data_IF_575762216110
#
_entry.id   IF_575762216110
#
_cell.length_a   1.000
_cell.length_b   1.000
_cell.length_c   1.000
_cell.angle_alpha   90.00
_cell.angle_beta   90.00
_cell.angle_gamma   90.00
#
_symmetry.space_group_name_H-M   'P 1'
#
loop_
_entity.id
_entity.type
_entity.pdbx_description
1 polymer ?
#
# COMPACT_ATOMS: atom_id res chain seq x y z
N UNK A 1 -24.18 -20.20 0.32
CA UNK A 1 -23.38 -18.78 1.19
C UNK A 1 -24.23 -17.94 2.07
N UNK A 2 -23.65 -17.94 3.02
CA UNK A 2 -24.26 -17.26 4.55
C UNK A 2 -24.40 -15.45 3.57
N UNK A 3 -25.61 -15.03 3.61
CA UNK A 3 -25.44 -13.70 3.22
C UNK A 3 -25.10 -12.73 4.34
N UNK A 4 -23.58 -12.21 4.50
CA UNK A 4 -22.78 -11.82 4.89
C UNK A 4 -22.96 -10.21 4.68
N UNK A 5 -24.15 -10.06 3.79
CA UNK A 5 -24.94 -8.73 3.34
C UNK A 5 -25.86 -8.30 4.91
N UNK A 6 -26.20 -9.47 5.05
CA UNK A 6 -27.21 -9.16 6.55
C UNK A 6 -26.04 -8.41 7.53
N UNK A 7 -25.39 -7.28 7.52
CA UNK A 7 -24.70 -6.07 7.85
C UNK A 7 -25.92 -5.66 8.62
N UNK A 8 -26.01 -5.93 9.78
CA UNK A 8 -27.71 -4.92 10.32
C UNK A 8 -27.67 -3.59 9.81
N UNK A 9 -28.77 -3.36 9.12
CA UNK A 9 -29.17 -2.13 8.80
C UNK A 9 -28.97 -0.99 9.69
N UNK A 10 -28.79 -1.37 11.17
CA UNK A 10 -28.35 -0.54 11.92
C UNK A 10 -26.85 0.41 11.78
N UNK A 11 -26.16 -1.10 11.78
CA UNK A 11 -24.73 -0.17 11.61
C UNK A 11 -24.17 0.16 10.43
N UNK A 12 -24.74 0.01 9.19
CA UNK A 12 -24.94 0.85 8.13
C UNK A 12 -25.12 2.30 8.18
N UNK A 13 -26.55 2.60 8.68
CA UNK A 13 -27.08 3.73 9.23
C UNK A 13 -26.43 4.42 10.07
N UNK A 14 -25.88 3.48 11.50
CA UNK A 14 -24.69 4.63 12.18
C UNK A 14 -23.77 5.13 11.60
N UNK A 15 -23.14 4.93 10.73
CA UNK A 15 -21.71 4.81 9.71
C UNK A 15 -22.05 6.34 8.70
N UNK A 16 -23.39 5.91 7.68
CA UNK A 16 -23.95 7.10 7.47
C UNK A 16 -24.05 8.14 8.30
N UNK A 17 -24.87 7.97 9.54
CA UNK A 17 -24.73 9.50 10.29
C UNK A 17 -23.72 10.04 10.80
N UNK A 18 -23.10 8.60 10.64
CA UNK A 18 -21.74 9.58 11.32
C UNK A 18 -20.84 10.66 10.21
N UNK A 19 -20.52 9.55 9.19
CA UNK A 19 -19.77 10.62 7.98
C UNK A 19 -20.89 11.83 7.42
N UNK A 20 -22.29 11.62 7.89
CA UNK A 20 -22.89 13.15 7.70
C UNK A 20 -22.69 14.02 8.29
N UNK A 21 -21.75 13.87 9.19
CA UNK A 21 -21.71 14.85 10.45
C UNK A 21 -19.47 15.80 10.25
N UNK A 22 -19.50 15.18 9.55
CA UNK A 22 -18.30 15.19 9.21
C UNK A 22 -17.90 16.83 8.85
N UNK A 23 -16.85 17.81 8.74
CA UNK A 23 -16.69 18.89 8.61
C UNK A 23 -17.44 19.69 7.00
N UNK A 24 -18.34 20.60 7.16
CA UNK A 24 -18.63 21.53 6.17
C UNK A 24 -17.53 22.25 5.37
N UNK A 25 -16.69 22.13 4.62
CA UNK A 25 -15.89 22.84 4.25
C UNK A 25 -15.97 22.84 2.48
N UNK A 26 -16.10 24.36 1.64
CA UNK A 26 -16.26 24.35 0.58
C UNK A 26 -15.53 23.77 -0.14
N UNK A 27 -15.07 23.13 -1.40
CA UNK A 27 -13.70 22.49 -2.17
C UNK A 27 -13.04 21.41 -0.76
N UNK A 28 -13.75 20.87 -0.31
CA UNK A 28 -12.89 19.84 0.52
C UNK A 28 -12.75 18.57 -0.60
N UNK A 29 -11.36 18.24 0.28
CA UNK A 29 -11.02 16.55 -0.49
C UNK A 29 -11.54 16.06 0.80
N UNK A 30 -11.81 14.49 0.38
CA UNK A 30 -12.86 13.23 1.30
C UNK A 30 -11.77 12.18 1.10
N UNK A 31 -10.79 12.07 1.73
CA UNK A 31 -10.18 10.10 1.70
C UNK A 31 -10.79 9.97 2.92
N UNK A 32 -11.28 8.14 2.18
CA UNK A 32 -11.71 7.32 3.00
C UNK A 32 -10.91 6.39 3.08
N UNK A 33 -10.34 5.76 4.02
CA UNK A 33 -9.17 4.43 4.31
C UNK A 33 -10.62 3.49 5.05
N UNK A 34 -10.49 2.43 4.60
CA UNK A 34 -10.91 1.38 4.98
C UNK A 34 -10.04 0.05 5.39
N UNK A 35 -9.93 -0.13 6.16
CA UNK A 35 -9.54 -1.63 7.33
C UNK A 35 -10.22 -2.28 7.15
N UNK A 36 -10.23 -3.50 6.41
CA UNK A 36 -11.78 -4.13 6.12
C UNK A 36 -11.46 -5.44 6.69
N UNK A 37 -11.96 -6.47 7.79
CA UNK A 37 -11.90 -7.91 7.75
C UNK A 37 -12.08 -8.90 6.41
N UNK A 38 -13.12 -8.52 5.82
CA UNK A 38 -13.54 -9.31 4.76
C UNK A 38 -14.38 -8.30 3.25
N UNK A 39 -14.11 -8.89 2.32
CA UNK A 39 -14.45 -7.83 0.66
C UNK A 39 -15.39 -7.37 1.19
N UNK A 40 -16.54 -7.68 1.11
CA UNK A 40 -17.92 -7.48 1.64
C UNK A 40 -18.24 -6.19 2.45
N UNK A 41 -17.24 -6.08 3.25
CA UNK A 41 -17.24 -5.04 4.35
C UNK A 41 -17.15 -3.26 3.46
N UNK A 42 -15.49 -3.79 2.49
CA UNK A 42 -15.36 -2.43 1.85
C UNK A 42 -16.52 -2.45 0.61
N UNK A 43 -17.39 -3.26 0.22
CA UNK A 43 -18.34 -3.34 -0.77
C UNK A 43 -19.27 -2.33 0.19
N UNK A 44 -20.05 -2.58 1.64
CA UNK A 44 -20.33 -1.82 2.35
C UNK A 44 -19.93 -0.61 2.92
N UNK A 45 -18.66 -0.43 2.71
CA UNK A 45 -18.22 1.03 3.03
C UNK A 45 -18.72 2.06 1.81
N UNK A 46 -18.36 1.31 0.55
CA UNK A 46 -18.61 2.12 -0.95
C UNK A 46 -20.20 2.53 -0.57
N UNK A 47 -21.48 1.81 -0.43
CA UNK A 47 -22.49 1.40 -0.06
C UNK A 47 -23.04 3.03 0.40
N UNK A 48 -22.34 2.85 1.85
CA UNK A 48 -22.28 4.03 3.01
C UNK A 48 -22.20 5.81 2.36
N UNK A 49 -20.86 5.27 1.70
CA UNK A 49 -20.37 6.56 0.89
C UNK A 49 -21.42 6.84 0.09
N UNK A 50 -22.21 6.20 -0.58
CA UNK A 50 -22.87 6.71 -1.94
C UNK A 50 -24.18 7.24 -1.40
N UNK A 51 -24.98 6.34 -0.46
CA UNK A 51 -25.82 6.91 0.72
C UNK A 51 -25.42 8.24 1.39
N UNK A 52 -24.41 8.77 1.79
CA UNK A 52 -24.45 9.79 2.35
C UNK A 52 -24.01 11.08 1.20
N UNK A 53 -23.62 10.67 -0.11
CA UNK A 53 -23.60 11.31 -1.11
C UNK A 53 -25.06 12.05 -1.27
N UNK A 54 -25.92 10.99 -1.53
CA UNK A 54 -27.16 11.18 -2.24
C UNK A 54 -28.06 11.75 -1.30
N UNK A 55 -28.29 11.37 0.36
CA UNK A 55 -28.56 11.92 0.87
C UNK A 55 -28.08 13.41 1.14
N UNK A 56 -27.31 14.29 0.44
CA UNK A 56 -26.32 15.37 0.81
C UNK A 56 -27.18 16.67 0.21
N UNK A 57 -28.49 16.86 0.73
CA UNK A 57 -29.24 17.96 0.73
C UNK A 57 -28.47 19.39 0.49
N UNK A 58 -27.53 19.61 1.13
CA UNK A 58 -26.22 20.96 1.01
C UNK A 58 -25.36 20.70 0.54
N UNK A 59 -24.89 20.13 -0.34
CA UNK A 59 -24.00 19.31 -1.19
C UNK A 59 -22.54 19.77 -1.11
N UNK A 60 -22.48 19.44 0.32
CA UNK A 60 -20.92 19.19 1.22
C UNK A 60 -20.33 18.13 0.96
N UNK A 61 -20.86 16.62 0.43
CA UNK A 61 -20.28 15.58 0.49
C UNK A 61 -20.33 15.32 -1.43
N UNK A 62 -21.42 15.54 -2.09
CA UNK A 62 -21.81 15.78 -3.68
C UNK A 62 -20.63 16.58 -3.95
N UNK A 63 -20.49 17.80 -3.79
CA UNK A 63 -19.40 18.46 -3.98
C UNK A 63 -17.81 18.47 -3.70
N UNK A 64 -17.15 17.58 -3.10
CA UNK A 64 -16.28 17.19 -2.36
C UNK A 64 -15.22 16.14 -3.37
N UNK A 65 -14.00 16.62 -3.53
CA UNK A 65 -12.92 15.62 -4.28
C UNK A 65 -13.11 13.93 -3.41
N UNK A 66 -13.53 13.31 -3.98
CA UNK A 66 -13.56 12.04 -3.22
C UNK A 66 -12.32 10.76 -3.72
N UNK A 67 -11.94 10.62 -2.73
CA UNK A 67 -10.40 9.25 -2.97
C UNK A 67 -11.27 8.01 -2.24
N UNK A 68 -11.06 7.31 -1.84
CA UNK A 68 -11.51 5.71 -2.05
C UNK A 68 -9.81 4.93 -1.42
N UNK A 69 -9.78 4.33 -0.63
CA UNK A 69 -8.66 3.60 -0.50
C UNK A 69 -9.17 2.09 0.74
N UNK A 70 -8.46 1.00 0.02
CA UNK A 70 -9.19 -0.37 1.12
C UNK A 70 -7.95 -1.19 1.15
N UNK A 71 -7.90 -2.14 2.17
CA UNK A 71 -7.15 -2.99 2.70
C UNK A 71 -7.67 -4.09 3.27
N UNK A 72 -8.12 -5.27 2.27
CA UNK A 72 -8.47 -6.08 3.30
C UNK A 72 -7.87 -7.41 3.21
N UNK A 73 -8.08 -8.79 3.90
CA UNK A 73 -7.66 -10.68 4.07
C UNK A 73 -6.89 -10.67 4.96
N UNK A 74 -6.38 -9.80 5.91
CA UNK A 74 -5.70 -10.86 7.22
C UNK A 74 -6.77 -11.56 7.31
N UNK A 75 -7.86 -11.27 7.85
CA UNK A 75 -8.98 -12.14 8.74
C UNK A 75 -9.40 -13.18 7.90
N UNK A 76 -8.99 -13.47 7.03
CA UNK A 76 -10.08 -14.69 6.23
C UNK A 76 -8.46 -15.91 6.68
N UNK A 77 -7.32 -15.35 7.16
CA UNK A 77 -6.30 -16.71 7.63
C UNK A 77 -6.47 -16.07 9.07
N UNK A 78 -6.73 -15.65 10.00
CA UNK A 78 -6.55 -15.25 11.29
C UNK A 78 -8.10 -16.46 11.37
N UNK A 79 -9.70 -16.31 10.23
CA UNK A 79 -10.30 -17.58 10.79
C UNK A 79 -10.25 -18.70 10.22
N UNK A 80 -9.58 -19.13 8.83
CA UNK A 80 -9.15 -19.91 8.15
C UNK A 80 -7.93 -20.76 8.64
N UNK A 81 -7.72 -20.16 8.79
CA UNK A 81 -5.76 -20.58 9.07
C UNK A 81 -5.96 -20.87 10.99
N UNK A 82 -6.03 -19.79 11.76
CA UNK A 82 -5.64 -19.47 13.50
C UNK A 82 -7.03 -20.00 14.03
N UNK A 83 -7.94 -20.21 13.56
CA UNK A 83 -9.50 -20.73 14.26
C UNK A 83 -9.90 -19.62 15.33
N UNK A 84 -9.49 -18.60 14.88
CA UNK A 84 -10.22 -17.54 15.98
C UNK A 84 -11.26 -17.77 16.61
N UNK A 85 -11.19 -17.79 18.03
CA UNK A 85 -12.67 -18.67 18.52
C UNK A 85 -14.25 -17.03 17.88
N UNK A 86 -13.26 -16.01 18.21
CA UNK A 86 -14.05 -14.47 17.91
C UNK A 86 -13.91 -14.09 16.40
N UNK A 87 -13.52 -15.22 15.70
CA UNK A 87 -14.29 -14.78 14.05
C UNK A 87 -15.59 -14.58 14.21
N UNK A 88 -15.85 -13.67 13.05
CA UNK A 88 -17.18 -13.14 13.11
C UNK A 88 -18.00 -14.22 11.85
N UNK A 89 -17.44 -15.01 11.18
CA UNK A 89 -17.62 -15.88 10.30
C UNK A 89 -17.58 -17.28 10.62
N UNK A 90 -18.29 -17.81 11.16
CA UNK A 90 -18.39 -18.86 12.02
C UNK A 90 -17.77 -20.22 10.74
N UNK A 91 -18.40 -19.98 9.58
CA UNK A 91 -18.35 -20.92 8.12
C UNK A 91 -16.75 -20.79 7.85
N UNK A 92 -16.00 -19.45 8.10
CA UNK A 92 -14.51 -19.72 7.87
C UNK A 92 -13.79 -20.59 8.74
N UNK A 93 -14.18 -20.29 9.93
CA UNK A 93 -13.14 -21.60 11.00
C UNK A 93 -13.38 -22.75 10.48
N UNK A 94 -14.62 -23.26 9.87
CA UNK A 94 -14.53 -24.94 9.29
C UNK A 94 -13.42 -25.34 8.12
N UNK A 95 -12.97 -23.88 7.52
CA UNK A 95 -12.49 -24.36 6.35
C UNK A 95 -10.87 -24.04 6.38
N UNK A 96 -9.79 -24.89 5.98
CA UNK A 96 -8.64 -25.37 5.96
C UNK A 96 -8.60 -23.82 4.95
N UNK A 97 -7.18 -23.30 5.44
CA UNK A 97 -6.90 -21.74 4.97
C UNK A 97 -6.42 -21.95 3.43
N UNK A 98 -5.60 -23.25 3.12
CA UNK A 98 -5.27 -23.28 1.67
C UNK A 98 -6.27 -24.42 0.64
N UNK A 99 -7.17 -24.57 1.47
CA UNK A 99 -8.06 -25.29 0.39
C UNK A 99 -9.37 -24.16 0.69
N UNK A 100 -10.62 -24.38 0.98
CA UNK A 100 -11.83 -23.54 0.88
C UNK A 100 -11.73 -22.38 1.44
N UNK A 101 -10.96 -22.10 2.15
CA UNK A 101 -10.68 -20.59 3.11
C UNK A 101 -10.11 -19.88 1.91
N UNK A 102 -8.91 -20.14 1.13
CA UNK A 102 -8.69 -19.15 0.25
C UNK A 102 -9.39 -19.15 -0.95
N UNK A 103 -9.97 -20.48 -1.35
CA UNK A 103 -11.01 -20.52 -2.41
C UNK A 103 -11.62 -18.75 -1.75
N UNK A 104 -13.03 -19.52 -0.96
CA UNK A 104 -13.80 -17.82 -0.32
C UNK A 104 -12.93 -17.20 -0.54
N UNK A 105 -12.09 -16.55 -0.20
CA UNK A 105 -11.24 -15.55 -0.46
C UNK A 105 -10.84 -14.72 -1.84
N UNK A 106 -10.57 -15.70 -2.59
CA UNK A 106 -10.58 -15.19 -4.21
C UNK A 106 -11.77 -15.29 -4.59
N UNK A 107 -13.11 -16.24 -4.35
CA UNK A 107 -14.19 -15.55 -5.59
C UNK A 107 -14.90 -14.44 -4.35
N UNK A 108 -14.30 -14.20 -3.05
CA UNK A 108 -15.02 -12.73 -2.73
C UNK A 108 -14.80 -11.69 -3.08
N UNK A 109 -13.32 -11.68 -3.37
CA UNK A 109 -12.09 -10.50 -3.79
C UNK A 109 -12.47 -10.50 -5.05
N UNK A 110 -12.69 -11.52 -6.22
CA UNK A 110 -13.27 -11.05 -7.75
C UNK A 110 -14.56 -10.28 -7.52
N UNK A 111 -15.17 -10.57 -6.73
CA UNK A 111 -16.69 -10.14 -6.82
C UNK A 111 -16.65 -8.47 -6.40
N UNK A 112 -16.11 -8.04 -5.63
CA UNK A 112 -15.71 -6.89 -4.58
C UNK A 112 -14.60 -6.18 -5.57
N UNK A 113 -13.60 -6.71 -6.62
CA UNK A 113 -12.76 -5.95 -7.34
C UNK A 113 -13.63 -5.16 -8.44
N UNK A 114 -14.51 -6.67 -8.95
CA UNK A 114 -15.53 -5.77 -10.48
C UNK A 114 -16.38 -4.60 -9.98
N UNK A 115 -16.73 -4.69 -8.36
CA UNK A 115 -17.93 -3.66 -8.14
C UNK A 115 -16.78 -3.03 -8.09
N UNK A 116 -15.60 -2.38 -7.46
CA UNK A 116 -14.89 -1.40 -7.20
C UNK A 116 -14.19 -0.62 -8.24
N UNK A 117 -13.79 -1.54 -9.24
CA UNK A 117 -13.44 -1.18 -10.60
C UNK A 117 -14.85 -0.18 -11.13
N UNK A 118 -16.03 -0.64 -11.05
CA UNK A 118 -16.76 -0.01 -11.59
C UNK A 118 -17.39 1.17 -10.98
N UNK A 119 -17.60 1.55 -9.68
CA UNK A 119 -17.48 2.27 -8.82
C UNK A 119 -16.62 3.54 -9.11
N UNK A 120 -15.57 3.19 -9.19
CA UNK A 120 -13.81 4.40 -9.01
C UNK A 120 -14.05 4.63 -10.64
N UNK A 121 -15.09 4.08 -11.43
CA UNK A 121 -14.81 4.60 -13.14
C UNK A 121 -16.80 5.47 -13.09
N UNK A 122 -17.05 5.22 -12.07
CA UNK A 122 -18.43 6.03 -12.13
C UNK A 122 -18.49 7.55 -12.24
N UNK A 123 -17.35 8.17 -12.01
CA UNK A 123 -17.35 9.36 -11.52
C UNK A 123 -17.35 9.77 -10.36
N UNK A 124 -17.99 9.29 -9.62
CA UNK A 124 -18.17 9.90 -7.80
C UNK A 124 -16.68 9.62 -7.35
N UNK A 125 -15.93 8.98 -7.45
CA UNK A 125 -14.37 9.05 -6.93
C UNK A 125 -13.44 9.85 -7.60
N UNK A 126 -13.23 11.09 -7.90
CA UNK A 126 -13.04 11.79 -8.77
C UNK A 126 -10.91 11.60 -8.46
N UNK A 127 -10.74 11.45 -7.25
CA UNK A 127 -9.54 11.21 -6.49
C UNK A 127 -8.86 9.94 -7.30
N UNK A 128 -9.74 8.81 -7.32
CA UNK A 128 -9.95 7.63 -7.85
C UNK A 128 -9.52 6.67 -6.57
N UNK A 129 -9.33 5.50 -6.84
CA UNK A 129 -9.33 4.11 -5.73
C UNK A 129 -7.86 3.88 -5.60
N UNK A 130 -8.06 2.97 -4.92
CA UNK A 130 -6.44 2.40 -3.98
C UNK A 130 -6.47 1.15 -3.82
N UNK A 131 -6.50 0.32 -4.01
CA UNK A 131 -6.03 -1.44 -3.46
C UNK A 131 -4.57 -1.45 -2.80
N UNK A 132 -4.66 -1.58 -1.08
CA UNK A 132 -3.74 -2.29 -0.36
C UNK A 132 -3.54 -3.09 -0.67
N UNK A 133 -2.14 -3.75 -0.83
CA UNK A 133 -1.78 -5.84 -0.09
C UNK A 133 -1.96 -6.00 0.85
N UNK A 134 -2.31 -6.67 1.45
CA UNK A 134 -2.05 -6.86 2.74
C UNK A 134 -1.01 -7.02 3.25
N UNK A 135 -0.57 -6.08 4.54
CA UNK A 135 0.56 -5.61 5.27
C UNK A 135 1.59 -6.77 5.10
N UNK A 136 2.59 -7.01 5.12
CA UNK A 136 3.79 -7.81 5.83
C UNK A 136 3.84 -8.00 7.34
N UNK A 137 4.57 -9.40 7.49
CA UNK A 137 4.23 -9.09 8.74
C UNK A 137 5.69 -10.36 9.06
N UNK A 138 6.00 -9.90 10.88
CA UNK A 138 7.20 -10.63 10.68
C UNK A 138 6.85 -12.10 11.63
N UNK A 139 5.73 -12.26 11.19
CA UNK A 139 5.79 -13.71 11.78
C UNK A 139 5.46 -14.52 10.91
N UNK A 140 6.54 -15.88 10.67
CA UNK A 140 6.97 -16.49 9.75
C UNK A 140 5.25 -17.12 8.59
N UNK A 141 4.64 -17.80 9.75
CA UNK A 141 3.36 -18.78 8.70
C UNK A 141 2.23 -17.30 8.43
N UNK A 142 2.23 -16.67 9.00
CA UNK A 142 1.19 -14.87 8.66
C UNK A 142 2.04 -14.47 7.29
N UNK A 143 3.17 -14.48 7.46
CA UNK A 143 4.03 -13.50 6.12
C UNK A 143 3.73 -14.69 4.72
N UNK A 144 4.29 -15.70 5.10
CA UNK A 144 3.95 -17.06 4.03
C UNK A 144 2.69 -17.19 3.19
N UNK A 145 1.33 -16.85 4.22
CA UNK A 145 0.03 -17.19 3.80
C UNK A 145 -0.18 -15.41 3.13
N UNK A 146 0.04 -14.92 3.69
CA UNK A 146 -0.06 -13.17 2.91
C UNK A 146 0.81 -12.94 1.54
N UNK A 147 1.85 -13.55 1.08
CA UNK A 147 2.78 -13.11 0.66
C UNK A 147 1.71 -14.25 -0.72
N UNK A 148 1.52 -15.45 -0.75
CA UNK A 148 0.15 -16.36 -1.44
C UNK A 148 -1.05 -15.14 -1.44
N UNK A 149 -1.81 -14.54 -0.51
CA UNK A 149 -3.23 -13.75 -0.67
C UNK A 149 -2.59 -12.53 -1.61
N UNK A 150 -1.26 -11.86 -1.30
CA UNK A 150 -1.35 -11.11 -2.09
C UNK A 150 -0.66 -11.34 -3.54
N UNK A 151 -0.41 -12.37 -4.16
CA UNK A 151 -0.07 -12.60 -5.30
C UNK A 151 -1.24 -13.05 -5.99
N UNK A 152 -2.65 -13.35 -5.62
CA UNK A 152 -4.16 -13.24 -6.19
C UNK A 152 -4.47 -11.99 -6.74
N UNK A 153 -4.58 -10.92 -5.34
CA UNK A 153 -5.00 -9.77 -5.10
C UNK A 153 -3.92 -8.90 -6.48
N UNK A 154 -2.54 -8.77 -6.83
CA UNK A 154 -1.77 -8.33 -7.74
C UNK A 154 -2.15 -8.80 -9.21
N UNK A 155 -2.23 -10.49 -8.88
CA UNK A 155 -2.60 -10.47 -10.15
C UNK A 155 -4.20 -10.20 -10.95
N UNK A 156 -5.28 -10.26 -9.55
CA UNK A 156 -6.46 -9.46 -9.82
C UNK A 156 -6.82 -8.44 -10.63
N UNK A 157 -5.26 -7.62 -9.54
CA UNK A 157 -5.70 -5.77 -10.56
C UNK A 157 -4.71 -5.97 -11.66
N UNK A 158 -3.91 -6.58 -12.26
CA UNK A 158 -3.40 -6.72 -13.76
C UNK A 158 -3.75 -6.20 -14.78
N UNK A 159 -5.54 -7.40 -14.79
CA UNK A 159 -5.95 -6.86 -15.75
C UNK A 159 -7.68 -5.58 -15.21
N UNK A 160 -7.51 -5.16 -14.30
CA UNK A 160 -8.32 -4.12 -13.33
C UNK A 160 -7.47 -2.53 -13.69
N UNK A 161 -6.19 -2.94 -13.27
CA UNK A 161 -5.67 -1.59 -12.83
C UNK A 161 -5.69 -0.22 -13.90
N UNK A 162 -6.25 0.56 -13.46
CA UNK A 162 -6.18 2.26 -14.57
C UNK A 162 -5.86 3.28 -13.73
N UNK A 163 -5.65 4.66 -14.22
CA UNK A 163 -5.63 5.83 -13.93
C UNK A 163 -6.36 5.88 -12.17
N UNK A 164 -7.44 5.27 -12.61
CA UNK A 164 -8.53 5.56 -11.23
C UNK A 164 -8.88 4.49 -10.31
N UNK A 165 -7.89 3.17 -10.61
CA UNK A 165 -8.06 2.40 -9.66
C UNK A 165 -6.41 1.80 -9.96
N UNK A 166 -5.97 2.00 -8.70
CA UNK A 166 -4.19 1.46 -8.49
C UNK A 166 -4.41 0.44 -7.36
N UNK A 167 -3.30 -0.35 -7.46
CA UNK A 167 -2.31 -0.82 -6.06
C UNK A 167 -1.28 -0.30 -5.73
N UNK A 168 -1.13 -0.59 -4.58
CA UNK A 168 -0.68 0.03 -3.55
C UNK A 168 0.20 -1.34 -2.82
N UNK A 169 1.63 -1.95 -3.43
CA UNK A 169 2.41 -2.89 -2.55
C UNK A 169 2.25 -2.42 -1.35
N UNK A 170 1.67 -2.53 -0.37
CA UNK A 170 1.62 -2.10 0.92
C UNK A 170 2.73 -3.27 1.72
N UNK A 171 2.30 -5.19 1.16
CA UNK A 171 3.44 -5.96 1.24
C UNK A 171 4.64 -5.65 1.34
N UNK A 172 4.98 -5.51 0.24
CA UNK A 172 6.17 -5.04 -0.36
C UNK A 172 7.41 -4.05 0.08
N UNK A 173 6.61 -2.69 0.52
CA UNK A 173 7.06 -1.57 1.24
C UNK A 173 7.47 -2.02 2.87
N UNK A 174 6.69 -2.91 3.68
CA UNK A 174 6.63 -3.43 4.71
C UNK A 174 7.58 -4.29 5.05
N UNK A 175 7.96 -5.33 3.82
CA UNK A 175 8.99 -6.41 3.73
C UNK A 175 10.40 -5.74 3.30
N UNK A 176 10.31 -4.38 2.60
CA UNK A 176 11.85 -3.65 2.53
C UNK A 176 12.11 -2.95 3.93
N UNK A 177 11.09 -2.45 4.70
CA UNK A 177 10.93 -1.65 6.40
C UNK A 177 10.73 -2.86 7.20
N UNK A 178 10.87 -3.85 7.60
CA UNK A 178 11.03 -4.70 8.24
C UNK A 178 10.49 -4.49 9.79
N UNK A 179 11.13 -3.39 10.32
CA UNK A 179 11.84 -2.35 11.57
C UNK A 179 10.01 -2.20 11.58
N UNK A 180 9.49 -1.73 10.82
CA UNK A 180 8.74 -0.72 10.99
C UNK A 180 7.19 -1.24 10.90
N UNK A 181 7.65 -2.64 10.98
CA UNK A 181 6.08 -3.62 11.17
C UNK A 181 6.12 -4.66 12.22
N UNK A 182 5.20 -4.80 12.93
CA UNK A 182 4.86 -5.62 14.05
C UNK A 182 3.25 -6.26 14.21
N UNK A 183 4.24 -7.65 14.03
CA UNK A 183 2.18 -8.48 13.82
C UNK A 183 1.89 -8.35 13.01
N UNK A 184 2.31 -7.61 11.81
CA UNK A 184 1.13 -7.51 10.61
C UNK A 184 0.95 -6.17 10.22
N UNK A 185 0.88 -4.86 11.37
CA UNK A 185 0.84 -4.15 11.71
C UNK A 185 1.85 -2.94 11.39
N UNK A 186 1.64 -2.01 10.40
CA UNK A 186 2.60 -1.04 10.13
C UNK A 186 2.75 0.49 11.19
N UNK A 187 3.77 0.91 11.31
CA UNK A 187 3.98 1.84 12.10
C UNK A 187 3.20 3.48 11.50
N UNK A 188 3.92 4.09 12.24
CA UNK A 188 3.40 5.43 11.97
C UNK A 188 4.14 5.83 10.22
N UNK A 189 5.54 6.02 10.19
CA UNK A 189 6.02 6.16 9.13
C UNK A 189 6.00 5.12 8.13
N UNK A 190 5.64 4.39 7.90
CA UNK A 190 5.34 2.89 7.30
C UNK A 190 3.89 3.45 6.51
N UNK A 191 3.23 4.27 7.46
CA UNK A 191 1.69 4.02 7.24
C UNK A 191 1.87 5.47 6.32
N UNK A 192 2.83 6.58 6.47
CA UNK A 192 2.39 8.03 5.84
C UNK A 192 3.48 7.82 4.64
N UNK A 193 4.30 6.79 4.57
CA UNK A 193 4.64 6.75 3.25
C UNK A 193 4.27 6.06 1.82
N UNK A 194 3.07 5.39 2.40
CA UNK A 194 1.87 5.22 1.70
C UNK A 194 1.04 6.10 1.27
N UNK A 195 0.88 6.96 2.56
CA UNK A 195 0.01 8.08 2.12
C UNK A 195 0.93 9.01 1.05
N UNK A 196 2.14 9.49 1.58
CA UNK A 196 2.88 10.02 0.58
C UNK A 196 2.73 9.56 -0.87
N UNK A 197 3.29 8.38 -1.35
CA UNK A 197 3.05 7.65 -2.23
C UNK A 197 1.84 7.94 -3.14
N UNK A 198 0.74 7.70 -2.43
CA UNK A 198 -0.65 8.07 -2.94
C UNK A 198 -1.34 9.83 -3.19
N UNK A 199 -0.81 10.53 -2.57
CA UNK A 199 -0.80 12.26 -2.32
C UNK A 199 -0.28 12.11 -3.56
N UNK A 200 1.00 12.05 -3.69
CA UNK A 200 1.91 12.45 -4.87
C UNK A 200 1.48 12.01 -6.14
N UNK A 201 0.55 10.85 -6.76
CA UNK A 201 -0.34 10.31 -7.39
C UNK A 201 -1.88 10.80 -7.84
N UNK A 202 -1.85 11.41 -7.01
CA UNK A 202 -3.38 12.63 -6.93
C UNK A 202 -3.14 14.00 -6.89
N UNK A 203 -2.64 14.26 -6.15
CA UNK A 203 -2.53 16.00 -6.35
C UNK A 203 -1.25 16.26 -8.10
N UNK A 204 -1.83 17.50 -8.15
CA UNK A 204 -0.97 18.18 -9.03
C UNK A 204 0.70 18.98 -8.69
N UNK A 205 1.52 18.51 -9.53
CA UNK A 205 2.54 18.45 -9.14
C UNK A 205 3.20 19.95 -8.61
N UNK A 206 2.34 20.98 -9.18
CA UNK A 206 2.01 22.59 -8.76
C UNK A 206 1.54 22.65 -7.71
N UNK A 207 1.25 21.78 -6.58
CA UNK A 207 0.76 22.36 -5.24
C UNK A 207 1.82 21.45 -4.41
N UNK A 208 3.28 20.59 -4.85
CA UNK A 208 3.94 20.22 -4.38
C UNK A 208 4.68 21.15 -3.07
N UNK A 209 5.13 20.54 -1.77
CA UNK A 209 5.60 21.70 -0.83
C UNK A 209 7.01 22.23 -1.38
N UNK A 210 7.66 23.81 -1.28
CA UNK A 210 8.64 23.85 -1.02
C UNK A 210 9.75 22.84 -0.45
N UNK A 211 8.94 22.62 0.88
CA UNK A 211 9.98 21.37 1.87
C UNK A 211 9.61 20.65 1.07
N UNK A 212 10.70 20.09 0.97
CA UNK A 212 10.16 18.61 0.15
C UNK A 212 10.82 17.14 1.02
N UNK A 213 10.76 17.64 2.66
CA UNK A 213 11.25 16.07 3.54
C UNK A 213 9.90 16.31 4.61
N UNK A 214 9.55 15.42 5.04
CA UNK A 214 8.42 14.97 6.45
C UNK A 214 9.41 14.19 7.42
N UNK A 215 9.34 15.16 8.31
CA UNK A 215 9.77 15.04 10.04
C UNK A 215 8.97 14.54 11.22
N UNK A 216 9.68 13.58 11.32
CA UNK A 216 8.31 12.61 12.67
C UNK A 216 8.99 13.42 14.12
N UNK A 217 8.22 14.11 14.86
CA UNK A 217 8.82 14.32 16.00
C UNK A 217 7.97 14.19 16.94
N UNK A 218 8.20 12.71 17.94
CA UNK A 218 7.90 11.94 18.89
C UNK A 218 9.09 10.88 19.17
N UNK A 219 8.22 10.05 20.22
CA UNK A 219 8.78 8.97 20.55
C UNK A 219 7.83 8.24 20.05
N UNK A 220 8.01 6.96 19.49
CA UNK A 220 7.41 5.92 18.53
C UNK A 220 6.94 6.51 17.35
N UNK A 221 7.34 7.09 16.41
CA UNK A 221 6.86 7.42 15.39
C UNK A 221 7.36 6.50 14.22
N UNK A 222 8.58 5.63 14.40
CA UNK A 222 9.24 4.86 13.84
C UNK A 222 8.79 3.13 14.82
N UNK A 223 8.64 2.19 14.25
CA UNK A 223 8.60 0.41 14.80
C UNK A 223 10.32 0.86 15.42
N UNK A 224 11.00 1.18 15.42
CA UNK A 224 12.53 0.95 15.74
C UNK A 224 12.46 1.28 17.05
N UNK A 225 11.47 2.42 17.27
CA UNK A 225 11.33 3.10 18.63
C UNK A 225 10.33 2.17 20.01
N UNK A 226 9.96 1.24 19.30
CA UNK A 226 8.37 0.48 20.05
C UNK A 226 9.26 0.01 21.62
N UNK A 227 8.73 0.55 22.32
CA UNK A 227 9.29 -0.11 23.90
C UNK A 227 8.40 0.45 24.79
N UNK A 228 7.72 -0.86 25.45
CA UNK A 228 6.49 -0.92 26.60
C UNK A 228 6.73 0.83 27.72
N UNK A 229 7.49 1.18 27.68
CA UNK A 229 8.04 2.12 28.47
C UNK A 229 7.41 3.28 27.83
N UNK A 230 6.91 3.40 26.34
CA UNK A 230 6.97 4.66 26.20
C UNK A 230 5.45 4.57 25.85
N UNK A 231 4.85 3.67 26.55
CA UNK A 231 3.37 3.09 26.72
C UNK A 231 2.71 3.34 28.04
N UNK A 232 3.42 3.81 28.56
CA UNK A 232 3.21 3.05 30.06
C UNK A 232 1.77 2.87 30.68
N UNK A 233 0.73 4.07 30.51
CA UNK A 233 -0.71 3.60 30.42
C UNK A 233 -1.47 2.52 30.21
N UNK A 234 -1.03 2.52 28.56
CA UNK A 234 -1.09 1.41 27.71
C UNK A 234 -0.53 -0.04 28.33
N UNK A 235 0.74 0.02 28.60
CA UNK A 235 1.52 -1.35 29.35
C UNK A 235 1.01 -1.78 31.16
N UNK A 236 0.42 -0.59 31.54
CA UNK A 236 0.24 -0.66 32.87
C UNK A 236 -1.42 -1.58 32.47
N UNK A 237 -2.47 -1.21 32.16
CA UNK A 237 -3.53 -1.87 31.74
C UNK A 237 -3.38 -3.35 31.52
N UNK A 238 -2.27 -3.59 30.91
CA UNK A 238 -2.30 -4.63 30.14
C UNK A 238 -1.60 -6.09 31.02
N UNK A 239 -1.06 -5.17 31.91
CA UNK A 239 -0.17 -6.03 33.23
C UNK A 239 -1.23 -6.01 34.31
N UNK A 240 -1.67 -5.61 34.61
CA UNK A 240 -2.87 -5.56 35.96
C UNK A 240 -4.82 -5.90 35.63
N UNK A 241 -4.81 -6.93 34.46
CA UNK A 241 -6.26 -7.20 34.09
C UNK A 241 -6.68 -6.73 33.25
N UNK A 242 -6.01 -6.27 32.29
CA UNK A 242 -6.49 -6.24 30.60
C UNK A 242 -6.47 -7.33 29.60
N UNK A 243 -6.85 -7.04 28.36
CA UNK A 243 -6.61 -8.19 27.59
C UNK A 243 -5.49 -8.26 27.21
N UNK A 244 -5.53 -9.22 26.53
CA UNK A 244 -4.08 -9.58 26.24
C UNK A 244 -3.40 -8.55 24.71
N UNK A 245 -2.89 -7.90 25.53
CA UNK A 245 -2.30 -6.69 24.75
C UNK A 245 -0.94 -6.92 23.47
N UNK A 246 -1.28 -6.23 22.28
CA UNK A 246 -0.20 -6.48 21.59
C UNK A 246 0.49 -5.54 21.20
N UNK A 247 1.94 -5.39 21.00
CA UNK A 247 3.09 -4.42 20.87
C UNK A 247 2.56 -3.22 19.91
N UNK A 248 2.42 -4.17 18.73
CA UNK A 248 1.85 -2.67 17.98
C UNK A 248 0.48 -1.97 18.01
N UNK A 249 0.00 -2.13 19.20
CA UNK A 249 -1.23 -1.48 20.06
C UNK A 249 -0.57 -0.19 20.63
N UNK A 250 0.44 -0.45 21.50
CA UNK A 250 1.40 0.57 21.93
C UNK A 250 1.72 1.57 20.79
N UNK A 251 2.47 0.92 19.47
CA UNK A 251 3.10 1.34 18.89
C UNK A 251 1.90 2.82 18.70
N UNK A 252 0.72 2.66 17.95
CA UNK A 252 -0.58 3.24 17.16
C UNK A 252 -1.22 3.94 18.54
N UNK A 253 -0.88 4.09 19.68
CA UNK A 253 -1.61 4.39 20.58
C UNK A 253 -0.57 5.59 21.31
N UNK A 254 0.77 5.92 20.98
CA UNK A 254 1.02 7.06 20.77
C UNK A 254 1.55 8.10 19.99
N UNK A 255 0.94 9.57 19.91
CA UNK A 255 1.30 10.30 18.72
C UNK A 255 2.15 11.17 18.78
N UNK A 256 2.54 10.95 17.18
CA UNK A 256 3.50 11.75 16.22
C UNK A 256 3.35 12.84 15.67
N UNK A 257 3.94 13.81 15.95
CA UNK A 257 4.04 15.31 15.30
C UNK A 257 4.61 15.17 13.89
N UNK A 258 4.23 15.17 12.70
CA UNK A 258 4.44 15.50 11.38
C UNK A 258 4.70 16.94 10.90
N UNK A 259 5.85 17.15 10.54
CA UNK A 259 6.14 18.75 10.15
C UNK A 259 7.02 18.34 8.82
N UNK A 260 6.78 19.90 8.10
CA UNK A 260 7.41 19.70 6.84
C UNK A 260 8.86 20.49 7.22
N UNK A 261 9.98 20.20 6.89
CA UNK A 261 10.87 20.67 6.95
C UNK A 261 11.91 20.49 5.24
N UNK A 262 12.90 21.99 5.38
CA UNK A 262 14.06 21.81 3.92
C UNK A 262 14.65 20.53 4.30
N UNK A 263 15.02 20.53 2.91
CA UNK A 263 16.27 18.93 3.20
C UNK A 263 17.19 19.38 3.72
N UNK A 264 17.89 18.78 4.46
CA UNK A 264 18.94 18.75 5.39
C UNK A 264 20.33 19.42 4.38
N UNK A 265 21.12 20.59 4.47
CA UNK A 265 22.16 20.61 3.82
C UNK A 265 23.01 19.69 3.65
N UNK A 266 22.68 19.08 2.33
CA UNK A 266 23.19 17.74 1.94
C UNK A 266 24.51 18.27 1.90
N UNK A 267 25.51 17.41 2.87
CA UNK A 267 26.87 17.08 1.94
C UNK A 267 26.75 16.24 0.60
N UNK A 268 27.74 16.08 0.01
CA UNK A 268 27.32 15.23 -1.27
C UNK A 268 27.04 13.88 -1.45
N UNK A 269 25.67 14.24 -1.80
CA UNK A 269 25.49 12.74 -1.55
C UNK A 269 24.70 11.80 -2.35
N UNK A 270 26.67 11.74 -3.37
CA UNK A 270 26.50 11.08 -4.93
C UNK A 270 26.68 9.16 -4.55
N UNK A 271 25.84 8.68 -4.58
CA UNK A 271 25.27 7.04 -4.46
C UNK A 271 24.66 6.64 -3.65
N UNK A 272 23.72 7.89 -2.43
CA UNK A 272 22.90 7.10 -1.87
C UNK A 272 21.45 6.85 -2.54
N UNK A 273 21.37 7.08 -3.61
CA UNK A 273 19.91 6.89 -4.49
C UNK A 273 19.59 5.69 -5.01
N UNK A 274 20.68 5.31 -5.34
CA UNK A 274 20.76 4.11 -6.42
C UNK A 274 20.76 2.55 -5.71
N UNK A 275 20.40 2.51 -4.81
CA UNK A 275 20.28 1.03 -3.67
C UNK A 275 19.00 1.15 -3.30
N UNK A 276 17.90 2.09 -2.93
CA UNK A 276 16.87 2.50 -1.73
C UNK A 276 15.28 2.51 -2.94
N UNK A 277 14.94 2.44 -3.64
CA UNK A 277 13.88 2.28 -4.34
C UNK A 277 13.35 2.28 -5.88
N UNK A 278 13.79 0.54 -6.20
CA UNK A 278 13.89 0.73 -7.69
C UNK A 278 12.15 0.42 -7.57
N UNK A 279 11.22 1.63 -7.63
CA UNK A 279 9.52 2.14 -8.05
C UNK A 279 9.16 1.48 -9.36
N UNK A 280 10.15 1.00 -10.31
CA UNK A 280 9.65 1.07 -11.76
C UNK A 280 8.32 0.07 -12.30
N UNK A 281 8.02 -0.50 -10.79
CA UNK A 281 6.13 -1.41 -11.02
C UNK A 281 5.21 0.12 -11.66
N UNK A 282 5.44 0.88 -11.40
CA UNK A 282 4.22 1.41 -12.02
C UNK A 282 4.73 1.76 -13.64
N UNK A 283 4.31 0.75 -14.28
CA UNK A 283 3.99 0.88 -15.69
C UNK A 283 3.33 2.19 -16.26
N UNK A 284 4.12 3.30 -16.76
CA UNK A 284 3.90 4.34 -16.89
C UNK A 284 2.80 4.38 -18.36
N UNK A 285 1.64 4.66 -17.99
CA UNK A 285 1.12 4.92 -19.52
C UNK A 285 0.92 6.86 -19.11
N UNK A 286 1.61 6.76 -20.66
CA UNK A 286 1.82 8.14 -21.38
C UNK A 286 2.65 9.09 -20.69
N UNK A 287 3.62 9.38 -21.48
CA UNK A 287 4.58 10.39 -21.16
C UNK A 287 4.06 12.19 -21.25
N UNK A 288 2.96 12.74 -21.11
CA UNK A 288 2.77 13.87 -21.09
C UNK A 288 2.32 14.90 -19.84
N UNK A 289 2.48 13.87 -18.59
CA UNK A 289 2.13 14.93 -17.50
C UNK A 289 2.88 14.50 -16.04
N UNK A 290 3.51 14.86 -16.49
CA UNK A 290 5.11 14.13 -14.87
C UNK A 290 4.22 14.82 -13.59
N UNK A 291 4.03 14.26 -13.10
CA UNK A 291 3.08 14.96 -11.70
C UNK A 291 3.51 14.15 -10.60
N UNK A 292 5.35 13.90 -10.35
CA UNK A 292 6.06 13.31 -9.05
C UNK A 292 6.95 14.53 -8.35
N UNK A 293 6.83 14.29 -7.29
CA UNK A 293 7.77 14.70 -6.50
C UNK A 293 8.91 14.22 -6.79
N UNK A 294 8.89 13.36 -7.43
CA UNK A 294 10.60 13.04 -7.51
C UNK A 294 10.77 12.82 -9.20
N UNK A 295 10.12 13.56 -9.58
CA UNK A 295 10.73 14.17 -11.48
C UNK A 295 11.18 15.78 -11.48
N UNK A 296 11.47 16.23 -10.34
CA UNK A 296 12.04 17.73 -10.10
C UNK A 296 12.95 17.80 -11.70
N UNK A 297 12.85 18.66 -12.97
CA UNK A 297 14.40 18.15 -13.62
C UNK A 297 15.69 19.07 -13.53
N UNK A 298 15.76 19.62 -11.99
CA UNK A 298 16.90 19.83 -11.47
C UNK A 298 17.59 18.34 -10.93
N UNK A 299 16.82 17.12 -10.38
CA UNK A 299 17.82 15.76 -10.04
C UNK A 299 18.34 15.31 -11.43
N UNK A 300 19.43 15.98 -11.85
CA UNK A 300 20.12 15.00 -12.78
C UNK A 300 20.09 13.80 -12.63
N UNK A 301 19.24 12.92 -12.92
CA UNK A 301 19.34 11.06 -13.24
C UNK A 301 20.94 10.88 -13.81
N UNK A 302 21.87 10.65 -12.82
CA UNK A 302 22.83 10.27 -13.59
C UNK A 302 22.71 8.34 -14.17
N UNK A 303 22.75 8.39 -14.90
CA UNK A 303 22.80 6.55 -15.24
C UNK A 303 23.69 6.56 -15.16
N UNK A 304 23.72 5.23 -14.10
CA UNK A 304 25.24 4.09 -14.23
C UNK A 304 25.52 3.24 -15.36
N UNK A 305 26.11 3.96 -16.28
CA UNK A 305 26.64 3.45 -17.59
C UNK A 305 26.61 2.04 -17.35
N UNK A 306 25.61 1.16 -17.61
CA UNK A 306 25.77 -0.56 -17.97
C UNK A 306 25.21 -1.46 -18.50
N UNK A 307 24.86 -0.62 -19.62
CA UNK A 307 23.50 -1.46 -20.64
C UNK A 307 24.43 -1.46 -22.27
N UNK A 308 25.77 -0.33 -21.85
CA UNK A 308 26.93 -0.51 -23.24
C UNK A 308 28.12 -1.14 -22.47
N UNK A 309 28.16 -2.44 -22.66
CA UNK A 309 29.87 -3.21 -22.90
C UNK A 309 29.56 -4.22 -23.43
N UNK A 310 28.18 -5.03 -23.91
CA UNK A 310 27.92 -6.10 -25.08
C UNK A 310 27.61 -6.14 -26.08
N UNK A 311 27.75 -4.73 -26.48
CA UNK A 311 27.00 -4.31 -27.92
C UNK A 311 28.54 -3.61 -28.65
N UNK A 312 29.76 -3.37 -28.29
CA UNK A 312 30.73 -2.72 -28.63
C UNK A 312 32.07 -3.48 -28.92
N UNK A 313 32.11 -4.77 -28.30
CA UNK A 313 33.39 -6.03 -28.18
C UNK A 313 32.98 -6.81 -29.18
N UNK A 314 31.56 -7.28 -29.87
CA UNK A 314 31.59 -7.83 -31.37
C UNK A 314 31.80 -7.01 -32.57
N UNK A 315 31.76 -5.76 -32.38
CA UNK A 315 32.83 -4.89 -33.48
C UNK A 315 33.96 -4.29 -33.74
N UNK A 316 34.81 -5.04 -32.46
CA UNK A 316 36.18 -4.33 -32.41
C UNK A 316 37.11 -5.95 -32.14
N UNK A 317 36.41 -6.96 -32.80
CA UNK A 317 36.66 -8.41 -33.42
C UNK A 317 36.74 -8.86 -34.39
N UNK A 318 36.37 -7.56 -35.80
CA UNK A 318 36.25 -8.18 -37.19
C UNK A 318 37.11 -7.33 -37.87
N UNK A 319 38.31 -6.02 -37.80
CA UNK A 319 38.50 -5.51 -38.11
C UNK A 319 39.89 -4.94 -37.41
N UNK A 320 40.87 -6.20 -38.06
CA UNK A 320 42.79 -6.47 -37.97
C UNK A 320 43.36 -7.62 -37.44
N UNK A 321 43.21 -8.16 -38.06
CA UNK A 321 44.19 -9.40 -38.41
C UNK A 321 43.94 -9.76 -39.81
N UNK A 322 44.55 -9.92 -40.69
CA UNK A 322 44.76 -10.14 -42.28
C UNK A 322 46.44 -9.68 -42.02
N UNK A 323 46.82 -10.97 -42.53
CA UNK A 323 48.24 -10.99 -43.33
C UNK A 323 49.40 -11.18 -42.05
N UNK A 324 49.68 -12.30 -41.73
CA UNK A 324 50.79 -12.96 -42.57
C UNK A 324 50.92 -14.52 -41.82
N UNK A 325 50.86 -15.01 -43.42
CA UNK A 325 51.47 -16.42 -43.62
C UNK A 325 52.95 -16.90 -43.45
N UNK A 326 53.45 -18.11 -42.55
CA UNK A 326 54.49 -18.74 -43.30
C UNK A 326 54.85 -20.01 -42.50
N UNK A 327 54.19 -21.30 -42.68
CA UNK A 327 54.59 -22.57 -42.57
C UNK A 327 54.97 -23.60 -41.68
N UNK A 328 54.73 -24.67 -41.69
CA UNK A 328 54.97 -25.47 -41.49
C UNK A 328 55.34 -26.06 -40.24
N UNK A 329 54.76 -27.80 -40.24
CA UNK A 329 55.45 -29.25 -40.51
C UNK A 329 54.95 -29.77 -38.84
N UNK A 330 54.36 -31.12 -38.45
CA UNK A 330 55.33 -32.00 -38.26
C UNK A 330 55.30 -33.00 -37.33
N UNK A 331 53.86 -33.33 -36.36
CA UNK A 331 53.99 -34.85 -35.79
C UNK A 331 53.68 -35.06 -34.62
N UNK A 332 52.38 -35.79 -33.92
CA UNK A 332 53.06 -37.20 -33.05
C UNK A 332 52.81 -36.37 -31.36
N UNK A 333 51.84 -37.68 -30.33
CA UNK A 333 51.58 -38.87 -30.65
C UNK A 333 50.14 -38.70 -30.11
#
# INVERSE_FOLDING_TARGET
>A
MSDTRKLEPQCKDKMVQLLSKAPRRHGAIRVTFVTAFFWARSDLAMDVIDEVIDADGDGHWKNAKLGFITQIGAWYYYCSKLKFSYCPRKELIEQDMYGKGMQTFKEEMEVSLERMQSWCHSGRVQLGCYLQTISWSDGKGERETYADMNVYIQKAMTSQASFKFQLIDFYQMGGNMPEEVHGGHGSILLNLWMWTVMFNSICPAGLASEKVNAVFDGVMCSGTQLRWANCPKYHHFCTHGGPACEKWECMNSVQCTLRASNPPEMGDTKGMCDAALDISGFAAAEKTTCHRLWCHEHVQWLLPAAVTVLALLLKLFLSESGKQDVSREVQQA
#
